data_IF_162114556604
#
_entry.id   IF_162114556604
#
_cell.length_a   1.000
_cell.length_b   1.000
_cell.length_c   1.000
_cell.angle_alpha   90.00
_cell.angle_beta   90.00
_cell.angle_gamma   90.00
#
_symmetry.space_group_name_H-M   'P 1'
#
loop_
_entity.id
_entity.type
_entity.pdbx_description
1 polymer ?
#
# COMPACT_ATOMS: atom_id res chain seq x y z
N UNK A 1 3.49 -9.04 17.26
CA UNK A 1 4.73 -9.80 17.72
C UNK A 1 5.61 -8.66 18.05
N UNK A 2 6.97 -9.51 17.69
CA UNK A 2 8.52 -8.21 18.13
C UNK A 2 8.77 -8.24 16.90
N UNK A 3 9.34 -6.40 16.48
CA UNK A 3 9.80 -6.24 15.53
C UNK A 3 10.04 -7.02 14.62
N UNK A 4 11.40 -7.94 14.87
CA UNK A 4 12.10 -8.47 13.58
C UNK A 4 10.69 -9.74 13.31
N UNK A 5 10.26 -10.30 14.24
CA UNK A 5 9.36 -11.41 13.91
C UNK A 5 8.25 -10.64 12.57
N UNK A 6 7.81 -9.26 12.85
CA UNK A 6 6.87 -8.78 11.70
C UNK A 6 7.49 -8.54 10.24
N UNK A 7 8.88 -7.95 10.30
CA UNK A 7 9.77 -7.89 9.20
C UNK A 7 9.71 -9.37 8.40
N UNK A 8 10.39 -10.31 9.49
CA UNK A 8 10.21 -11.98 8.88
C UNK A 8 8.86 -11.96 8.30
N UNK A 9 8.29 -11.87 8.77
CA UNK A 9 6.68 -12.52 8.53
C UNK A 9 5.96 -12.01 7.58
N UNK A 10 6.37 -10.66 7.23
CA UNK A 10 5.97 -10.20 6.67
C UNK A 10 6.17 -10.39 4.71
N UNK A 11 5.06 -10.93 4.02
CA UNK A 11 5.76 -10.98 2.70
C UNK A 11 4.34 -10.68 1.95
N UNK A 12 4.36 -10.73 0.73
CA UNK A 12 3.56 -9.83 -0.71
C UNK A 12 2.63 -11.01 -0.63
N UNK A 13 1.35 -10.88 -0.09
CA UNK A 13 -0.32 -11.85 -0.59
C UNK A 13 -0.55 -11.79 -1.86
N UNK A 14 -0.62 -12.77 -2.73
CA UNK A 14 -1.41 -12.15 -3.98
C UNK A 14 -2.74 -13.21 -4.37
N UNK A 15 -3.25 -13.78 -2.80
CA UNK A 15 -4.65 -13.94 -2.91
C UNK A 15 -5.32 -13.79 -1.66
N UNK A 16 -6.33 -13.20 -1.97
CA UNK A 16 -7.39 -12.46 -0.67
C UNK A 16 -8.57 -13.26 -1.20
N UNK A 17 -9.32 -13.11 1.00
CA UNK A 17 -10.59 -13.67 0.53
C UNK A 17 -11.39 -12.64 0.13
N UNK A 18 -12.73 -12.82 -0.29
CA UNK A 18 -13.58 -11.36 -0.40
C UNK A 18 -14.01 -10.90 1.12
N UNK A 19 -13.52 -10.56 1.85
CA UNK A 19 -13.86 -10.21 3.22
C UNK A 19 -13.40 -8.86 3.66
N UNK A 20 -14.37 -7.92 4.35
CA UNK A 20 -14.10 -6.53 5.05
C UNK A 20 -13.44 -7.04 5.85
N UNK A 21 -12.40 -5.90 6.01
CA UNK A 21 -11.41 -5.82 7.17
C UNK A 21 -12.16 -5.17 8.52
N UNK A 22 -12.20 -5.54 9.33
CA UNK A 22 -12.64 -4.74 10.95
C UNK A 22 -12.41 -3.39 10.82
N UNK A 23 -13.19 -2.18 11.10
CA UNK A 23 -12.31 -0.53 10.76
C UNK A 23 -11.00 -0.71 12.12
N UNK A 24 -11.46 -0.99 13.44
CA UNK A 24 -10.52 -1.02 14.23
C UNK A 24 -9.56 -1.46 13.48
N UNK A 25 -9.33 -2.30 13.53
CA UNK A 25 -7.99 -2.84 12.70
C UNK A 25 -7.52 -1.73 11.09
N UNK A 26 -8.23 -1.47 10.46
CA UNK A 26 -7.69 -0.41 9.56
C UNK A 26 -7.18 0.75 10.18
N UNK A 27 -8.05 1.19 11.16
CA UNK A 27 -7.61 2.40 11.84
C UNK A 27 -6.28 1.81 12.60
N UNK A 28 -5.65 1.27 12.85
CA UNK A 28 -4.77 0.53 13.81
C UNK A 28 -3.21 0.77 12.83
N UNK A 29 -3.48 0.25 11.58
CA UNK A 29 -2.66 0.23 10.14
C UNK A 29 -2.66 1.79 9.60
N UNK A 30 -3.96 2.54 9.60
CA UNK A 30 -3.68 3.51 9.25
C UNK A 30 -2.60 4.70 9.95
N UNK A 31 -2.91 4.48 11.90
CA UNK A 31 -2.56 5.22 12.99
C UNK A 31 -0.65 5.03 12.75
N UNK A 32 -0.34 3.54 12.52
CA UNK A 32 1.18 2.91 12.26
C UNK A 32 1.63 4.01 11.09
N UNK A 33 1.11 4.22 9.72
CA UNK A 33 1.72 5.14 8.65
C UNK A 33 2.17 6.68 9.46
N UNK A 34 1.26 6.84 10.51
CA UNK A 34 1.28 8.20 11.32
C UNK A 34 2.97 8.45 12.26
N UNK A 35 3.22 6.94 12.29
CA UNK A 35 4.71 6.99 12.85
C UNK A 35 5.75 7.10 11.95
N UNK A 36 5.58 7.06 10.52
CA UNK A 36 6.66 6.98 9.77
C UNK A 36 7.62 8.07 9.64
N UNK A 37 9.07 8.23 9.80
CA UNK A 37 9.38 9.33 9.46
C UNK A 37 9.20 10.09 7.76
N UNK A 38 9.06 11.64 8.55
CA UNK A 38 8.68 12.54 7.50
C UNK A 38 9.77 13.38 7.07
N UNK A 39 10.54 13.75 6.20
CA UNK A 39 11.43 14.73 5.92
C UNK A 39 10.69 15.99 6.37
N UNK A 40 11.89 16.57 6.63
CA UNK A 40 11.24 18.03 7.55
C UNK A 40 10.08 18.54 8.05
N UNK A 41 9.50 17.01 8.72
CA UNK A 41 8.62 17.04 9.44
C UNK A 41 7.21 17.07 8.36
N UNK A 42 7.02 17.84 7.21
CA UNK A 42 6.15 17.76 6.39
C UNK A 42 4.43 16.69 6.45
N UNK A 43 4.19 16.23 7.71
CA UNK A 43 3.26 15.74 7.86
C UNK A 43 1.95 16.19 6.57
N UNK A 44 1.96 17.50 6.68
CA UNK A 44 0.53 18.53 6.01
C UNK A 44 0.96 18.07 4.37
N UNK A 45 2.21 17.84 3.97
CA UNK A 45 2.21 17.42 2.43
C UNK A 45 1.34 15.98 2.36
N UNK A 46 1.36 15.21 2.94
CA UNK A 46 0.91 14.20 2.66
C UNK A 46 -0.73 13.84 3.11
N UNK A 47 -1.36 12.73 2.56
CA UNK A 47 -2.90 12.51 2.05
C UNK A 47 -3.18 10.75 2.06
N UNK A 48 -3.92 10.64 3.28
CA UNK A 48 -3.92 8.97 3.26
C UNK A 48 -5.39 8.86 3.20
N UNK A 49 -5.58 7.80 1.83
CA UNK A 49 -7.20 7.33 1.83
C UNK A 49 -7.67 6.36 1.69
N UNK A 50 -8.54 6.08 2.24
CA UNK A 50 -9.06 4.38 2.79
C UNK A 50 -10.11 3.72 1.93
N UNK A 51 -9.21 2.92 1.03
CA UNK A 51 -11.08 2.07 0.63
C UNK A 51 -11.13 1.33 0.73
N UNK A 52 -12.04 1.10 2.21
CA UNK A 52 -12.59 -0.02 3.42
C UNK A 52 -13.15 -0.65 2.99
N UNK A 53 -13.52 -1.20 1.58
CA UNK A 53 -15.05 -2.21 1.57
C UNK A 53 -14.11 -2.66 0.59
N UNK A 54 -14.63 -4.10 -0.07
CA UNK A 54 -14.55 -4.70 -1.01
C UNK A 54 -15.21 -4.49 -2.65
N UNK A 55 -16.18 -3.62 -2.41
CA UNK A 55 -16.61 -2.98 -3.51
C UNK A 55 -16.22 -1.51 -3.91
N UNK A 56 -15.26 -0.60 -2.60
CA UNK A 56 -14.68 -0.06 -3.16
C UNK A 56 -13.08 -0.27 -3.83
N UNK A 57 -12.85 -1.32 -3.19
CA UNK A 57 -11.41 -1.81 -4.18
C UNK A 57 -12.28 -2.55 -5.47
N UNK A 58 -13.38 -3.63 -5.76
CA UNK A 58 -13.39 -3.04 -6.81
C UNK A 58 -13.56 -2.60 -7.97
N UNK A 59 -13.77 -1.24 -7.39
CA UNK A 59 -14.32 -0.13 -8.49
C UNK A 59 -12.82 0.78 -8.49
N UNK A 60 -11.35 0.47 -7.87
CA UNK A 60 -10.21 0.97 -8.46
C UNK A 60 -9.97 -0.12 -9.26
N UNK A 61 -9.96 -1.61 -8.76
CA UNK A 61 -9.70 -2.66 -9.79
C UNK A 61 -10.42 -2.81 -11.46
N UNK A 62 -11.44 -2.27 -11.40
CA UNK A 62 -12.02 -1.67 -12.74
C UNK A 62 -11.22 -0.58 -13.41
N UNK A 63 -10.73 0.59 -13.08
CA UNK A 63 -10.34 1.60 -13.70
C UNK A 63 -8.67 1.19 -14.02
N UNK A 64 -8.22 0.08 -12.98
CA UNK A 64 -7.04 -0.69 -13.49
C UNK A 64 -6.90 -1.56 -14.46
N UNK A 65 -7.86 -2.12 -14.69
CA UNK A 65 -8.50 -3.28 -15.83
C UNK A 65 -8.81 -1.98 -17.57
N UNK A 66 -9.00 -1.05 -17.13
CA UNK A 66 -9.09 -0.19 -18.26
C UNK A 66 -8.07 0.42 -18.66
N UNK A 67 -6.71 0.78 -17.81
CA UNK A 67 -5.97 1.34 -17.94
C UNK A 67 -4.59 1.01 -18.18
N UNK A 68 -5.34 -0.41 -18.30
CA UNK A 68 -4.22 -1.58 -18.56
C UNK A 68 -4.34 -2.10 -19.44
N UNK A 69 -5.57 -2.22 -20.07
CA UNK A 69 -5.89 -2.79 -21.36
C UNK A 69 -6.42 -4.11 -20.91
N UNK A 70 -5.98 -4.65 -19.36
CA UNK A 70 -6.74 -6.49 -19.92
C UNK A 70 -7.86 -6.09 -18.58
N UNK A 71 -8.50 -7.05 -19.40
CA UNK A 71 -9.82 -7.46 -18.29
C UNK A 71 -9.85 -8.01 -17.51
N UNK A 72 -8.33 -9.10 -17.42
CA UNK A 72 -8.37 -9.93 -16.25
C UNK A 72 -7.23 -9.22 -14.92
N UNK A 73 -6.69 -8.60 -15.70
CA UNK A 73 -5.92 -7.63 -14.36
C UNK A 73 -6.65 -7.24 -12.88
N UNK A 74 -5.64 -7.89 -11.70
CA UNK A 74 -6.40 -7.83 -10.81
C UNK A 74 -4.88 -7.21 -9.83
N UNK A 75 -4.19 -5.98 -9.99
CA UNK A 75 -3.00 -5.52 -9.24
C UNK A 75 -3.59 -5.26 -7.24
N UNK A 76 -4.31 -5.60 -6.92
CA UNK A 76 -4.90 -6.01 -5.54
C UNK A 76 -5.31 -7.14 -5.22
N UNK A 77 -5.43 -8.37 -6.05
CA UNK A 77 -5.60 -9.53 -6.04
C UNK A 77 -6.43 -9.82 -5.12
N UNK A 78 -7.69 -9.05 -5.00
CA UNK A 78 -8.60 -9.27 -4.24
C UNK A 78 -9.34 -8.90 -2.78
N UNK A 79 -7.95 -7.56 -2.51
CA UNK A 79 -7.69 -7.35 -0.99
C UNK A 79 -9.07 -6.73 -0.77
N UNK A 80 -9.43 -7.04 0.61
CA UNK A 80 -10.65 -6.51 1.28
C UNK A 80 -10.22 -4.64 1.26
N UNK A 81 -9.76 -4.45 1.47
CA UNK A 81 -8.74 -2.59 1.46
C UNK A 81 -7.81 -2.18 0.86
N UNK A 82 -7.68 -0.99 0.11
CA UNK A 82 -6.51 -0.08 -0.45
C UNK A 82 -6.36 0.77 0.45
N UNK A 83 -5.41 1.17 0.86
CA UNK A 83 -5.29 2.37 1.29
C UNK A 83 -4.25 2.94 0.76
N UNK A 84 -4.42 4.08 0.03
CA UNK A 84 -4.00 5.35 -0.70
C UNK A 84 -3.22 6.54 -0.52
N UNK A 85 -1.23 6.22 0.24
CA UNK A 85 -1.04 7.47 0.20
C UNK A 85 -0.85 8.44 -0.97
N UNK A 86 -0.35 9.69 -0.93
CA UNK A 86 -0.72 10.75 -2.01
C UNK A 86 0.20 11.57 -1.29
N UNK A 87 0.44 12.64 -2.14
CA UNK A 87 1.59 13.56 -1.68
C UNK A 87 1.12 14.97 -2.68
N UNK A 88 1.30 16.14 -2.23
CA UNK A 88 1.53 17.42 -2.61
C UNK A 88 2.97 17.43 -3.96
N UNK A 89 3.50 16.98 -3.79
CA UNK A 89 5.26 17.04 -4.34
C UNK A 89 5.79 15.59 -4.84
N UNK A 90 4.68 14.86 -5.92
CA UNK A 90 4.58 13.87 -6.30
C UNK A 90 5.92 13.41 -7.05
N UNK A 91 6.74 14.56 -7.13
CA UNK A 91 8.14 14.40 -8.49
C UNK A 91 9.01 14.64 -7.39
N UNK A 92 9.12 14.69 -6.01
CA UNK A 92 10.16 15.39 -5.60
C UNK A 92 10.42 14.07 -4.24
N UNK A 93 11.87 13.02 -4.42
CA UNK A 93 12.35 11.99 -4.10
C UNK A 93 11.98 11.75 -2.47
N UNK A 94 12.04 12.73 -1.75
CA UNK A 94 11.92 12.89 -0.58
C UNK A 94 10.04 12.76 -0.25
N UNK A 95 9.50 12.83 -1.35
CA UNK A 95 8.02 12.53 -0.95
C UNK A 95 7.71 11.16 -1.36
N UNK A 96 8.09 10.59 -2.03
CA UNK A 96 8.38 9.13 -2.38
C UNK A 96 9.03 8.62 -1.49
N UNK A 97 9.84 8.90 -0.40
CA UNK A 97 10.48 8.12 0.56
C UNK A 97 9.62 7.60 1.80
N UNK A 98 8.79 9.57 2.01
CA UNK A 98 7.91 9.51 2.69
C UNK A 98 6.99 9.01 2.58
N UNK A 99 6.25 8.62 1.72
CA UNK A 99 5.00 7.50 1.46
C UNK A 99 5.52 6.12 1.72
N UNK A 100 7.07 5.88 1.23
CA UNK A 100 7.26 4.36 1.12
C UNK A 100 7.32 3.66 2.61
N UNK A 101 8.15 4.64 4.00
CA UNK A 101 7.94 4.42 5.03
C UNK A 101 7.09 4.26 5.57
N UNK A 102 5.48 5.10 5.20
CA UNK A 102 4.02 5.24 5.60
C UNK A 102 3.49 3.67 5.42
N UNK A 103 4.46 3.25 4.02
CA UNK A 103 3.35 2.05 3.96
C UNK A 103 4.09 1.25 4.08
N UNK A 104 5.19 0.80 4.52
CA UNK A 104 5.60 0.19 4.72
C UNK A 104 5.61 -0.70 6.64
N UNK A 105 5.01 0.69 7.23
CA UNK A 105 4.71 0.60 8.75
C UNK A 105 3.56 0.03 8.68
N UNK A 106 2.74 0.13 7.78
CA UNK A 106 1.22 -0.47 7.36
C UNK A 106 1.01 -1.76 7.07
N UNK A 107 1.99 -2.09 6.34
CA UNK A 107 2.66 -3.83 5.69
C UNK A 107 2.87 -4.88 6.93
N UNK A 108 3.85 -3.82 7.60
CA UNK A 108 4.10 -4.68 9.17
C UNK A 108 3.10 -4.26 9.90
N UNK A 109 2.12 -3.55 10.12
CA UNK A 109 0.94 -3.36 11.31
C UNK A 109 -0.19 -4.63 10.70
N UNK A 110 -0.20 -4.71 9.73
CA UNK A 110 -0.93 -5.81 8.91
C UNK A 110 -0.56 -6.87 9.23
N UNK A 111 0.66 -7.10 9.24
CA UNK A 111 1.49 -8.65 9.20
C UNK A 111 1.19 -9.06 10.96
N UNK A 112 1.18 -8.23 12.12
CA UNK A 112 1.39 -8.21 13.59
C UNK A 112 -0.32 -7.99 14.01
N UNK A 113 -1.14 -7.76 13.15
CA UNK A 113 -2.95 -8.03 13.18
C UNK A 113 -3.18 -9.40 12.39
N UNK A 114 -2.19 -10.28 11.63
CA UNK A 114 -2.53 -11.95 10.94
C UNK A 114 -3.20 -11.49 9.83
N UNK A 115 -3.12 -9.98 9.18
CA UNK A 115 -3.91 -10.04 7.93
C UNK A 115 -2.57 -10.19 7.01
N UNK A 116 -3.06 -10.49 5.31
CA UNK A 116 -1.93 -10.33 4.35
C UNK A 116 -2.18 -8.58 4.07
N UNK A 117 -0.73 -8.64 3.29
CA UNK A 117 -0.45 -7.08 2.74
C UNK A 117 0.60 -7.06 1.70
N UNK A 118 0.13 -6.61 0.81
CA UNK A 118 0.89 -6.07 -0.75
C UNK A 118 1.16 -4.35 -1.19
N UNK A 119 2.17 -4.31 -1.07
CA UNK A 119 2.58 -2.81 -1.54
C UNK A 119 2.38 -2.73 -3.13
N UNK A 120 1.26 -1.87 -3.68
CA UNK A 120 0.94 -1.69 -4.93
C UNK A 120 1.29 -0.47 -5.39
N UNK A 121 2.38 -0.15 -6.24
CA UNK A 121 2.51 1.11 -6.78
C UNK A 121 2.37 1.34 -8.06
N UNK A 122 2.81 0.52 -8.97
CA UNK A 122 2.58 0.39 -10.73
C UNK A 122 1.19 0.77 -10.84
N UNK A 123 0.09 0.26 -10.08
CA UNK A 123 -1.19 0.45 -11.04
C UNK A 123 -1.66 2.09 -10.10
N UNK A 124 -1.20 2.42 -9.19
CA UNK A 124 -2.09 3.48 -8.99
C UNK A 124 -1.50 4.75 -9.62
N UNK A 125 0.39 4.57 -9.68
CA UNK A 125 1.03 5.39 -10.62
C UNK A 125 0.33 5.56 -11.73
N UNK A 126 -0.21 4.44 -12.27
CA UNK A 126 -0.49 4.68 -14.14
C UNK A 126 -1.69 5.12 -14.46
N UNK A 127 -2.04 5.60 -12.84
CA UNK A 127 -3.73 6.68 -13.33
C UNK A 127 -3.10 7.38 -13.55
N UNK A 128 -1.87 8.30 -12.93
CA UNK A 128 -1.33 9.55 -13.29
C UNK A 128 -1.05 9.67 -14.80
N UNK A 129 -1.77 11.33 -15.67
CA UNK A 129 -1.92 11.33 -16.92
C UNK A 129 -2.86 10.17 -17.76
N UNK A 130 -3.42 9.75 -17.34
CA UNK A 130 -4.20 8.48 -17.75
C UNK A 130 -5.67 8.61 -18.33
N UNK A 131 -6.32 8.58 -19.28
CA UNK A 131 -7.96 8.55 -19.07
C UNK A 131 -8.86 8.11 -17.69
N UNK A 132 -8.19 7.43 -17.12
CA UNK A 132 -8.80 7.11 -15.93
C UNK A 132 -8.18 8.04 -14.46
N UNK A 133 -7.99 8.73 -14.66
CA UNK A 133 -7.32 9.99 -13.81
C UNK A 133 -8.44 10.41 -13.21
N UNK A 134 -9.14 11.07 -13.90
CA UNK A 134 -10.47 11.81 -12.94
C UNK A 134 -11.77 10.73 -12.14
N UNK A 135 -11.84 9.58 -12.99
CA UNK A 135 -12.52 8.71 -12.25
C UNK A 135 -11.42 8.47 -10.64
N UNK A 136 -10.43 8.39 -10.92
CA UNK A 136 -9.63 7.66 -9.60
C UNK A 136 -9.61 8.60 -8.57
N UNK A 137 -9.43 10.14 -8.79
CA UNK A 137 -9.12 11.25 -7.77
C UNK A 137 -10.44 11.06 -7.61
N UNK A 138 -11.88 11.01 -8.19
CA UNK A 138 -13.20 10.93 -7.60
C UNK A 138 -13.78 9.91 -6.43
N UNK A 139 -13.49 8.43 -6.78
CA UNK A 139 -13.03 7.62 -6.46
C UNK A 139 -12.14 7.68 -4.60
N UNK A 140 -11.39 8.19 -4.96
CA UNK A 140 -11.02 8.96 -3.26
C UNK A 140 -11.01 9.59 -3.12
N UNK A 141 -12.02 10.72 -3.11
CA UNK A 141 -12.15 11.87 -2.77
C UNK A 141 -11.25 12.81 -2.59
N UNK A 142 -10.06 13.04 -3.37
CA UNK A 142 -8.84 13.50 -3.24
C UNK A 142 -8.95 14.87 -3.61
N UNK A 143 -8.53 15.68 -2.18
CA UNK A 143 -7.98 17.11 -2.56
C UNK A 143 -7.18 17.41 -3.84
N UNK A 144 -7.59 18.45 -4.91
CA UNK A 144 -6.92 18.77 -5.63
C UNK A 144 -5.56 19.03 -5.80
N UNK A 145 -4.63 19.22 -4.86
CA UNK A 145 -3.25 19.17 -4.32
C UNK A 145 -2.44 18.29 -4.00
N UNK A 146 -3.30 17.46 -4.29
CA UNK A 146 -2.53 15.69 -3.65
C UNK A 146 -2.74 15.16 -5.05
N UNK A 147 -1.67 14.27 -5.02
CA UNK A 147 -1.16 12.80 -6.29
C UNK A 147 -1.09 11.71 -5.91
N UNK A 148 -1.29 10.51 -5.77
CA UNK A 148 -1.33 9.16 -5.26
C UNK A 148 -0.12 8.81 -5.80
N UNK A 149 0.70 8.18 -4.44
CA UNK A 149 1.83 8.10 -5.04
C UNK A 149 2.00 6.19 -4.83
N UNK A 150 1.53 5.60 -4.08
CA UNK A 150 1.48 4.32 -3.66
C UNK A 150 0.50 3.98 -2.67
N UNK A 151 0.36 2.55 -2.36
CA UNK A 151 -0.63 1.85 -1.96
C UNK A 151 -0.15 0.61 -0.84
N UNK A 152 -0.79 0.25 -0.02
CA UNK A 152 -0.96 -1.26 0.83
C UNK A 152 -2.44 -1.58 0.40
N UNK A 153 -2.17 -2.75 -0.38
CA UNK A 153 -3.09 -3.47 -0.13
C UNK A 153 -3.90 -4.48 1.10
N UNK A 154 -4.36 -4.85 1.36
CA UNK A 154 -4.79 -5.53 2.80
C UNK A 154 -6.18 -6.36 2.80
N UNK A 155 -6.10 -7.67 3.36
CA UNK A 155 -6.50 -8.74 2.85
C UNK A 155 -6.82 -9.59 4.85
N UNK A 156 -7.74 -10.29 4.59
CA UNK A 156 -7.44 -12.15 4.91
C UNK A 156 -7.03 -13.06 3.60
N UNK A 157 -5.83 -13.21 3.89
CA UNK A 157 -5.26 -13.92 3.16
C UNK A 157 -5.85 -15.45 2.90
N UNK A 158 -6.23 -16.33 1.46
CA UNK A 158 -6.65 -17.22 1.45
C UNK A 158 -5.63 -18.94 2.23
N UNK A 159 -4.71 -18.14 1.77
CA UNK A 159 -3.45 -18.87 2.17
C UNK A 159 -2.57 -18.66 3.42
N UNK A 160 -2.00 -19.03 4.22
CA UNK A 160 -1.42 -18.68 5.24
C UNK A 160 0.69 -18.84 4.25
N UNK A 161 1.10 -17.35 4.00
CA UNK A 161 2.41 -17.43 3.38
C UNK A 161 3.29 -18.01 4.20
N UNK A 162 4.23 -18.42 3.85
CA UNK A 162 5.62 -18.77 4.60
C UNK A 162 6.36 -17.91 4.42
N UNK A 163 6.82 -17.90 6.15
CA UNK A 163 7.79 -16.70 6.68
C UNK A 163 9.00 -16.49 5.61
N UNK A 164 9.42 -15.00 5.32
CA UNK A 164 10.27 -14.95 4.56
C UNK A 164 12.01 -15.95 4.84
N UNK A 165 12.63 -17.14 4.46
CA UNK A 165 14.15 -17.03 4.49
C UNK A 165 14.70 -15.63 4.49
N UNK A 166 15.44 -15.18 4.83
CA UNK A 166 16.99 -13.84 5.34
C UNK A 166 17.25 -14.15 3.83
N UNK A 167 17.56 -13.05 3.00
CA UNK A 167 18.03 -12.73 1.85
C UNK A 167 19.03 -13.87 1.71
N UNK A 168 19.70 -14.69 1.22
CA UNK A 168 21.00 -14.78 1.00
C UNK A 168 21.97 -13.32 0.64
N UNK A 169 23.07 -13.60 0.89
CA UNK A 169 24.33 -12.66 1.01
C UNK A 169 24.15 -12.55 -0.52
N UNK A 170 24.30 -12.89 -1.76
CA UNK A 170 24.44 -12.69 -2.50
C UNK A 170 23.64 -11.42 -3.51
N UNK A 171 22.60 -11.01 -3.03
CA UNK A 171 21.16 -9.73 -2.95
C UNK A 171 22.08 -8.58 -2.84
N UNK A 172 22.28 -8.55 -2.06
CA UNK A 172 22.54 -6.97 -1.29
C UNK A 172 24.06 -7.15 -0.73
N UNK A 173 25.11 -6.26 -1.61
CA UNK A 173 26.61 -5.72 -0.57
C UNK A 173 26.44 -5.25 0.21
N UNK A 174 26.67 -5.22 1.72
CA UNK A 174 27.00 -4.56 2.78
C UNK A 174 28.40 -5.28 3.11
N UNK A 175 29.18 -3.35 3.50
CA UNK A 175 30.40 -3.59 3.81
C UNK A 175 30.35 -2.66 5.50
N UNK A 176 31.71 -3.48 6.03
CA UNK A 176 31.48 -3.05 7.36
C UNK A 176 32.68 -2.13 7.70
N UNK A 177 32.65 -0.90 7.84
CA UNK A 177 34.30 -0.14 7.63
C UNK A 177 34.03 0.38 8.99
N UNK A 178 35.64 -0.35 9.61
CA UNK A 178 35.59 -0.29 10.76
C UNK A 178 36.98 0.90 11.00
#
# INVERSE_FOLDING_TARGET
MNTFESIAARVSVRDFENRAIPRGDLEEIVSAALYAPVGMKRYDSLHITVLSTPEEVAKFTALARAQIGDPHADPVHGAGALIVVSGKRPDEHTEYANAACMIENMLLAATDLGLGSLYVQGAVRAMRGSAQEASFRALLNLPEEFTPIGSAAVGFAKQKAAPRTQPQNDVTGVDYIG
#
